data_IF_305996375568
#
_entry.id   IF_305996375568
#
_cell.length_a   1.000
_cell.length_b   1.000
_cell.length_c   1.000
_cell.angle_alpha   90.00
_cell.angle_beta   90.00
_cell.angle_gamma   90.00
#
_symmetry.space_group_name_H-M   'P 1'
#
loop_
_entity.id
_entity.type
_entity.pdbx_description
1 polymer ?
#
# COMPACT_ATOMS: atom_id res chain seq x y z
N UNK A 1 4.29 -18.82 -28.70
CA UNK A 1 3.85 -18.69 -27.97
C UNK A 1 3.08 -17.50 -27.47
N UNK A 2 1.93 -16.91 -27.76
CA UNK A 2 1.54 -15.75 -27.06
C UNK A 2 1.89 -15.50 -25.73
N UNK A 3 2.72 -14.83 -25.29
CA UNK A 3 3.34 -14.30 -24.11
C UNK A 3 2.21 -13.00 -23.92
N UNK A 4 1.42 -13.92 -22.81
CA UNK A 4 0.13 -13.42 -22.02
C UNK A 4 1.23 -12.02 -21.26
N UNK A 5 0.64 -11.09 -21.95
CA UNK A 5 1.20 -9.75 -21.13
C UNK A 5 0.76 -9.71 -20.23
N UNK A 6 1.55 -10.45 -19.26
CA UNK A 6 1.13 -9.94 -17.72
C UNK A 6 1.06 -8.50 -17.37
N UNK A 7 -0.11 -8.76 -17.23
CA UNK A 7 -0.77 -6.75 -16.72
C UNK A 7 0.33 -6.43 -16.06
N UNK A 8 0.64 -5.90 -15.61
CA UNK A 8 1.61 -4.80 -15.12
C UNK A 8 0.01 -5.35 -13.72
N UNK A 9 -0.03 -6.23 -12.67
CA UNK A 9 -0.79 -6.10 -11.92
C UNK A 9 -0.12 -5.39 -10.51
N UNK A 10 -1.33 -3.86 -10.62
CA UNK A 10 -1.10 -3.16 -9.52
C UNK A 10 -1.87 -3.23 -8.32
N UNK A 11 -1.68 -3.45 -6.97
CA UNK A 11 -2.68 -3.02 -5.78
C UNK A 11 -2.74 -2.10 -5.10
N UNK A 12 -4.33 -1.03 -5.42
CA UNK A 12 -3.76 0.34 -4.71
C UNK A 12 -4.15 0.12 -3.40
N UNK A 13 -4.01 1.09 -2.08
CA UNK A 13 -4.34 1.40 -0.90
C UNK A 13 -5.65 2.20 -0.81
N UNK A 14 -6.67 2.07 -1.28
CA UNK A 14 -7.13 3.59 -1.15
C UNK A 14 -7.94 3.91 0.05
N UNK A 15 -7.65 3.36 0.98
CA UNK A 15 -8.48 3.36 2.56
C UNK A 15 -7.00 4.86 2.96
N UNK A 16 -5.35 4.64 2.25
CA UNK A 16 -4.39 5.58 2.90
C UNK A 16 -4.60 6.74 2.08
N UNK A 17 -4.89 6.60 0.56
CA UNK A 17 -5.30 8.28 0.40
C UNK A 17 -6.45 9.14 1.31
N UNK A 18 -7.28 8.46 1.36
CA UNK A 18 -8.21 9.18 2.28
C UNK A 18 -8.26 9.30 3.49
N UNK A 19 -7.16 8.56 4.40
CA UNK A 19 -6.80 8.87 5.76
C UNK A 19 -5.78 9.68 5.94
N UNK A 20 -4.45 9.34 4.85
CA UNK A 20 -3.46 9.97 5.22
C UNK A 20 -3.21 11.20 4.02
N UNK A 21 -2.37 12.55 4.27
CA UNK A 21 -2.11 13.28 3.45
C UNK A 21 -0.47 12.66 3.04
N UNK A 22 -0.32 12.16 1.71
CA UNK A 22 0.97 11.48 1.21
C UNK A 22 2.06 12.70 0.52
N UNK A 23 2.93 12.78 1.66
CA UNK A 23 3.80 13.82 1.70
C UNK A 23 5.31 13.30 0.33
N UNK A 24 5.71 12.08 0.08
CA UNK A 24 6.41 11.70 -0.64
C UNK A 24 6.99 9.90 -0.28
N UNK A 25 7.11 9.76 -1.39
CA UNK A 25 6.64 8.32 -1.74
C UNK A 25 8.45 7.30 -2.29
N UNK A 26 8.49 6.09 -1.77
CA UNK A 26 10.01 5.75 -2.10
C UNK A 26 9.04 4.12 -2.62
N UNK A 27 10.32 3.52 -3.53
CA UNK A 27 10.07 2.06 -3.77
C UNK A 27 10.68 1.56 -3.31
N UNK A 28 10.15 0.01 -2.74
CA UNK A 28 11.06 -0.75 -1.76
C UNK A 28 10.90 -2.00 -2.51
N UNK A 29 11.20 -2.98 -1.98
CA UNK A 29 11.43 -4.35 -2.48
C UNK A 29 10.95 -5.08 -1.52
N UNK A 30 10.38 -6.43 -1.25
CA UNK A 30 9.48 -7.13 -0.28
C UNK A 30 9.91 -8.80 -0.27
N UNK A 31 10.61 -9.03 1.10
CA UNK A 31 11.33 -10.30 0.87
C UNK A 31 9.63 -11.16 1.00
N UNK A 32 9.30 -12.38 -0.03
CA UNK A 32 7.97 -12.70 0.30
C UNK A 32 8.72 -14.38 -0.08
N UNK A 33 7.53 -15.00 0.37
CA UNK A 33 8.25 -16.73 -0.23
C UNK A 33 7.49 -16.91 -1.05
N UNK A 34 7.64 -17.74 -1.80
CA UNK A 34 6.95 -18.31 -3.21
C UNK A 34 5.65 -18.23 -3.24
N UNK A 35 5.08 -18.99 -2.26
CA UNK A 35 3.67 -19.25 -1.91
C UNK A 35 2.58 -17.51 -2.15
N UNK A 36 3.70 -16.89 -1.29
CA UNK A 36 3.10 -15.69 -1.35
C UNK A 36 3.20 -14.40 -2.73
N UNK A 37 4.14 -14.87 -3.47
CA UNK A 37 3.97 -14.34 -4.63
C UNK A 37 2.93 -14.78 -5.32
N UNK A 38 2.87 -15.74 -5.35
CA UNK A 38 1.41 -17.12 -6.48
C UNK A 38 0.45 -16.28 -5.45
N UNK A 39 0.15 -16.22 -4.60
CA UNK A 39 -1.20 -15.53 -4.32
C UNK A 39 -1.04 -14.11 -4.76
N UNK A 40 -0.24 -13.32 -4.39
CA UNK A 40 -0.50 -12.13 -5.46
C UNK A 40 -0.63 -11.92 -6.79
N UNK A 41 0.23 -12.63 -7.46
CA UNK A 41 -0.11 -13.11 -8.83
C UNK A 41 -1.85 -13.02 -9.13
N UNK A 42 -2.40 -13.92 -8.06
CA UNK A 42 -3.87 -14.44 -8.08
C UNK A 42 -4.99 -13.17 -7.63
N UNK A 43 -4.09 -12.30 -7.00
CA UNK A 43 -4.79 -11.07 -6.85
C UNK A 43 -5.22 -10.83 -5.48
N UNK A 44 -5.01 -12.18 -4.00
CA UNK A 44 -4.98 -12.34 -3.05
C UNK A 44 -4.25 -11.77 -1.94
N UNK A 45 -4.50 -10.51 -2.14
CA UNK A 45 -3.51 -9.41 -1.49
C UNK A 45 -4.37 -8.47 -0.94
N UNK A 46 -4.61 -7.55 0.15
CA UNK A 46 -4.99 -6.50 0.55
C UNK A 46 -4.18 -5.37 1.71
N UNK A 47 -4.07 -4.50 1.39
CA UNK A 47 -3.20 -3.39 1.89
C UNK A 47 -4.38 -2.80 2.82
N UNK A 48 -5.00 -3.44 3.22
CA UNK A 48 -6.26 -2.35 4.13
C UNK A 48 -5.98 -2.61 5.56
N UNK A 49 -5.77 -1.30 6.66
CA UNK A 49 -5.05 -1.79 7.37
C UNK A 49 -3.86 -1.91 7.65
N UNK A 50 -2.72 -1.92 6.85
CA UNK A 50 -1.38 -2.20 6.49
C UNK A 50 -0.58 -1.25 7.05
N UNK A 51 0.51 -0.89 7.78
CA UNK A 51 1.23 0.00 8.06
C UNK A 51 2.38 0.00 7.99
N UNK A 52 3.80 0.38 7.84
CA UNK A 52 5.35 0.15 7.63
C UNK A 52 5.80 0.73 9.23
N UNK A 53 6.78 0.08 9.51
CA UNK A 53 7.57 0.54 10.49
C UNK A 53 9.07 0.28 10.89
N UNK A 54 9.81 1.12 11.27
CA UNK A 54 10.97 0.89 11.21
C UNK A 54 11.49 0.33 12.65
N UNK A 55 11.76 -0.80 12.75
CA UNK A 55 12.25 -1.93 13.53
C UNK A 55 13.63 -2.40 13.49
N UNK A 56 14.78 -1.66 14.68
CA UNK A 56 15.96 -2.20 14.55
C UNK A 56 16.64 -1.90 13.55
N UNK A 57 16.47 -0.81 12.94
CA UNK A 57 17.49 -0.45 11.90
C UNK A 57 16.66 -0.43 10.77
N UNK A 58 15.52 -1.62 10.58
CA UNK A 58 15.36 -2.29 9.38
C UNK A 58 13.76 -2.26 8.91
N UNK A 59 12.96 -1.63 8.08
CA UNK A 59 11.78 -1.67 7.50
C UNK A 59 10.96 -2.77 7.62
N UNK A 60 9.70 -2.43 7.88
CA UNK A 60 8.65 -4.12 7.53
C UNK A 60 7.68 -3.51 7.62
N UNK A 61 7.13 -3.95 6.82
CA UNK A 61 5.51 -3.98 6.44
C UNK A 61 5.23 -5.01 7.58
N UNK A 62 3.77 -4.57 8.53
CA UNK A 62 2.81 -5.21 9.56
C UNK A 62 1.72 -4.91 8.93
N UNK A 63 0.78 -6.39 9.23
CA UNK A 63 -0.78 -6.68 8.73
C UNK A 63 -1.08 -6.05 7.91
N UNK A 64 -0.12 -6.44 6.53
CA UNK A 64 -0.27 -6.76 4.97
C UNK A 64 -1.26 -8.10 5.43
N UNK A 65 -2.46 -8.44 4.48
CA UNK A 65 -2.95 -9.66 4.13
C UNK A 65 -2.75 -10.30 2.94
N UNK A 66 -1.98 -11.42 2.76
CA UNK A 66 -1.88 -12.47 1.98
C UNK A 66 -2.66 -13.74 1.98
N UNK A 67 -3.61 -13.58 1.27
CA UNK A 67 -4.53 -15.27 1.55
C UNK A 67 -3.84 -16.15 1.15
N UNK A 68 -3.57 -17.36 1.81
CA UNK A 68 -3.04 -18.48 0.71
C UNK A 68 -4.10 -19.19 -0.28
N UNK A 69 -3.47 -19.95 -0.92
CA UNK A 69 -3.90 -20.15 -2.51
C UNK A 69 -4.23 -21.97 -1.66
N UNK A 70 -5.29 -22.38 -2.22
CA UNK A 70 -6.35 -23.42 -1.70
C UNK A 70 -4.92 -25.12 -2.41
N UNK A 71 -4.34 -24.53 -2.91
CA UNK A 71 -3.38 -25.37 -3.61
C UNK A 71 -1.91 -25.55 -2.46
N UNK A 72 -1.45 -24.32 -1.78
CA UNK A 72 -0.82 -24.37 -1.15
C UNK A 72 -0.31 -25.20 -0.24
N UNK A 73 0.80 -25.92 0.21
CA UNK A 73 1.14 -26.69 0.76
C UNK A 73 0.71 -26.78 2.46
N UNK A 74 0.05 -27.56 3.22
CA UNK A 74 -0.44 -26.88 4.25
C UNK A 74 0.78 -27.11 5.36
N UNK A 75 1.70 -27.99 5.51
CA UNK A 75 3.09 -27.65 5.91
C UNK A 75 3.91 -26.36 6.53
N UNK A 76 3.81 -25.71 5.16
CA UNK A 76 4.65 -24.77 5.23
C UNK A 76 3.87 -23.13 4.47
N UNK A 77 2.77 -22.69 4.90
CA UNK A 77 1.83 -22.22 4.77
C UNK A 77 2.78 -20.93 6.19
N UNK A 78 3.34 -19.57 5.56
CA UNK A 78 3.47 -18.38 6.38
C UNK A 78 2.29 -17.84 6.96
N UNK A 79 2.25 -17.30 8.12
CA UNK A 79 1.23 -16.57 8.86
C UNK A 79 0.56 -15.44 7.69
N UNK A 80 -0.78 -15.22 7.46
CA UNK A 80 -1.29 -14.51 6.13
C UNK A 80 -1.12 -12.98 6.42
N UNK A 81 -0.94 -12.78 8.11
CA UNK A 81 -0.25 -11.24 7.82
C UNK A 81 1.18 -11.17 8.74
N UNK A 82 1.89 -11.97 8.33
CA UNK A 82 3.31 -11.97 8.95
C UNK A 82 4.23 -10.78 8.70
N UNK A 83 4.97 -10.38 9.75
CA UNK A 83 5.69 -8.95 9.20
C UNK A 83 6.59 -9.30 8.08
N UNK A 84 6.62 -8.29 7.11
CA UNK A 84 7.23 -8.54 6.27
C UNK A 84 8.47 -7.46 5.82
N UNK A 85 9.78 -7.83 5.81
CA UNK A 85 10.59 -7.10 5.43
C UNK A 85 10.97 -6.37 4.45
N UNK A 86 11.33 -5.41 4.33
CA UNK A 86 11.25 -4.21 2.83
C UNK A 86 12.76 -3.94 2.38
N UNK A 87 12.77 -4.12 1.61
CA UNK A 87 14.92 -4.33 1.34
C UNK A 87 14.82 -2.82 0.66
N UNK A 88 15.22 -2.20 1.24
CA UNK A 88 15.88 -0.85 1.29
C UNK A 88 17.43 -0.29 1.37
N UNK A 89 17.71 0.95 0.63
CA UNK A 89 19.25 0.54 0.79
C UNK A 89 19.34 1.76 2.24
N UNK A 90 20.36 1.37 2.72
CA UNK A 90 20.49 2.38 4.07
C UNK A 90 20.09 3.65 4.13
N UNK A 91 20.76 4.43 3.20
CA UNK A 91 20.77 5.57 3.05
C UNK A 91 18.93 6.35 3.20
N UNK A 92 18.19 5.30 2.26
CA UNK A 92 16.76 5.48 2.45
C UNK A 92 16.25 5.10 3.67
N UNK A 93 16.91 4.17 4.25
CA UNK A 93 16.14 3.76 5.61
C UNK A 93 16.67 4.83 6.50
N UNK A 94 17.61 5.65 6.49
CA UNK A 94 17.91 7.00 7.58
C UNK A 94 17.36 7.82 7.38
N UNK A 95 16.93 8.16 6.52
CA UNK A 95 16.22 9.33 5.77
C UNK A 95 14.94 8.98 5.97
N UNK A 96 14.35 7.92 5.79
CA UNK A 96 12.85 7.77 6.50
C UNK A 96 12.63 7.72 7.99
N UNK A 97 13.36 7.03 8.44
CA UNK A 97 14.41 7.40 10.17
C UNK A 97 13.86 8.20 10.95
N UNK A 98 14.75 9.66 10.11
CA UNK A 98 14.80 10.84 10.25
C UNK A 98 13.42 11.48 10.89
N UNK A 99 12.84 11.70 9.48
CA UNK A 99 11.64 11.69 9.03
C UNK A 99 10.49 11.59 9.68
N UNK A 100 10.53 10.01 10.28
CA UNK A 100 9.56 9.59 11.39
C UNK A 100 9.79 10.39 12.67
N UNK A 101 11.04 10.44 13.33
CA UNK A 101 11.08 10.57 14.58
C UNK A 101 11.18 12.11 14.40
N UNK A 102 11.85 13.14 13.45
CA UNK A 102 11.90 14.25 13.73
C UNK A 102 10.89 15.12 13.62
N UNK A 103 9.63 14.49 12.13
CA UNK A 103 8.85 15.62 11.65
C UNK A 103 7.50 15.03 12.24
N UNK A 104 7.30 13.51 12.99
CA UNK A 104 6.46 12.93 13.26
C UNK A 104 5.31 12.57 12.60
N UNK A 105 6.45 11.83 11.23
CA UNK A 105 5.82 11.50 9.94
C UNK A 105 5.24 9.94 10.04
N UNK A 106 4.34 9.47 9.17
CA UNK A 106 3.82 7.66 9.75
C UNK A 106 4.17 7.03 8.37
N UNK A 107 4.65 6.03 8.14
CA UNK A 107 5.48 5.26 6.99
C UNK A 107 3.90 4.50 6.25
N UNK A 108 3.75 4.11 5.36
CA UNK A 108 2.41 3.59 4.99
C UNK A 108 2.61 3.42 3.65
N UNK A 109 2.18 1.47 3.60
CA UNK A 109 1.82 1.51 1.68
C UNK A 109 1.14 1.94 1.00
N UNK A 110 0.99 2.39 -0.17
CA UNK A 110 0.06 2.70 -0.93
C UNK A 110 -0.20 2.00 -2.21
N UNK A 111 0.73 1.19 -2.50
CA UNK A 111 0.42 0.30 -3.42
C UNK A 111 1.41 -0.88 -3.86
N UNK A 112 1.26 -2.11 -3.72
CA UNK A 112 1.75 -3.11 -4.23
C UNK A 112 1.80 -3.50 -5.44
N UNK A 113 2.66 -3.66 -6.63
CA UNK A 113 3.40 -4.15 -7.39
C UNK A 113 4.14 -4.71 -8.39
N UNK A 114 3.83 -5.91 -9.41
CA UNK A 114 5.21 -5.63 -10.18
C UNK A 114 5.61 -5.70 -11.05
N UNK A 115 7.00 -4.76 -11.06
CA UNK A 115 7.72 -4.13 -11.90
C UNK A 115 8.23 -4.90 -13.50
N UNK A 116 9.25 -4.49 -14.25
CA UNK A 116 9.16 -4.72 -15.77
C UNK A 116 9.55 -5.92 -15.76
N UNK A 117 10.39 -6.49 -14.42
CA UNK A 117 11.61 -7.75 -14.53
C UNK A 117 10.69 -8.37 -13.44
N UNK A 118 9.25 -8.28 -13.31
CA UNK A 118 8.69 -9.35 -12.86
C UNK A 118 8.58 -9.60 -11.50
N UNK A 119 9.21 -8.60 -10.69
CA UNK A 119 9.36 -8.69 -8.87
C UNK A 119 8.44 -8.10 -8.74
N UNK A 120 8.17 -8.13 -7.18
CA UNK A 120 7.22 -7.41 -6.36
C UNK A 120 8.11 -6.47 -5.26
N UNK A 121 7.02 -5.10 -5.84
CA UNK A 121 7.61 -3.99 -5.39
C UNK A 121 6.76 -3.63 -4.62
N UNK A 122 7.08 -2.57 -3.44
CA UNK A 122 5.93 -1.87 -2.65
C UNK A 122 6.48 -0.25 -2.60
N UNK A 123 5.40 0.75 -2.83
CA UNK A 123 5.56 1.81 -2.62
C UNK A 123 5.19 2.49 -0.82
N UNK A 124 6.46 3.06 -0.46
CA UNK A 124 6.62 3.32 0.60
C UNK A 124 5.94 4.94 0.63
N UNK A 125 5.34 5.36 1.54
CA UNK A 125 4.86 6.87 1.50
C UNK A 125 5.07 7.58 2.96
N UNK A 126 5.80 8.95 2.92
CA UNK A 126 5.43 9.37 4.26
C UNK A 126 4.38 10.32 4.39
N UNK A 127 3.46 9.52 4.82
CA UNK A 127 2.27 10.88 5.43
C UNK A 127 2.07 11.21 6.78
N UNK A 128 1.33 11.92 6.62
CA UNK A 128 0.42 12.93 7.69
C UNK A 128 -1.11 12.68 7.39
N UNK A 129 -1.37 11.93 9.27
CA UNK A 129 -2.88 11.52 9.39
C UNK A 129 -3.77 13.30 8.87
N UNK A 130 -4.82 13.25 8.02
CA UNK A 130 -5.88 13.67 7.66
C UNK A 130 -6.63 14.20 9.32
N UNK A 131 -6.56 15.31 9.51
CA UNK A 131 -7.30 16.00 10.89
C UNK A 131 -8.89 15.40 10.38
N UNK A 132 -9.59 15.30 11.40
CA UNK A 132 -10.98 14.82 10.91
C UNK A 132 -12.00 16.07 10.17
N UNK A 133 -11.59 17.10 10.56
CA UNK A 133 -11.85 18.43 10.09
C UNK A 133 -11.52 18.12 8.40
N UNK A 134 -10.26 17.89 8.20
CA UNK A 134 -10.06 17.94 6.40
C UNK A 134 -10.71 17.04 5.65
N UNK A 135 -11.23 15.40 6.71
CA UNK A 135 -11.86 14.59 6.27
C UNK A 135 -13.22 14.72 6.12
N UNK A 136 -13.85 15.67 6.75
CA UNK A 136 -15.27 16.16 6.88
C UNK A 136 -15.47 17.51 5.56
N UNK A 137 -14.25 17.84 5.48
CA UNK A 137 -14.62 18.85 4.41
C UNK A 137 -14.42 18.45 2.87
N UNK A 138 -13.60 17.79 3.11
CA UNK A 138 -13.32 16.63 1.50
C UNK A 138 -14.72 16.08 1.13
N UNK A 139 -15.24 15.67 2.07
CA UNK A 139 -16.60 14.73 2.18
C UNK A 139 -17.73 15.61 1.51
N UNK A 140 -17.88 16.97 2.27
CA UNK A 140 -18.69 18.61 2.19
C UNK A 140 -18.53 18.67 0.63
N UNK A 141 -16.77 19.00 0.25
CA UNK A 141 -17.01 19.26 -0.94
C UNK A 141 -17.26 18.54 -2.02
N UNK A 142 -17.22 17.04 -2.18
CA UNK A 142 -17.85 15.81 -3.03
C UNK A 142 -19.46 16.11 -3.18
N UNK A 143 -19.99 16.46 -1.96
CA UNK A 143 -21.60 16.48 -1.92
C UNK A 143 -21.89 17.30 -2.80
N UNK A 144 -21.19 19.15 -2.31
CA UNK A 144 -21.80 19.92 -3.20
C UNK A 144 -22.02 20.05 -4.78
N UNK A 145 -20.38 19.35 -5.27
CA UNK A 145 -20.49 18.79 -6.12
C UNK A 145 -21.16 18.02 -7.14
N UNK A 146 -21.80 16.82 -6.25
CA UNK A 146 -22.66 16.39 -7.08
C UNK A 146 -23.98 16.83 -7.28
N UNK A 147 -24.82 17.80 -5.54
CA UNK A 147 -26.22 18.79 -5.99
C UNK A 147 -25.72 19.58 -6.91
N UNK A 148 -25.20 20.03 -7.43
CA UNK A 148 -24.56 20.83 -8.17
C UNK A 148 -24.85 20.57 -9.44
N UNK A 149 -24.28 19.09 -9.91
CA UNK A 149 -24.65 18.32 -11.24
C UNK A 149 -25.87 18.16 -11.10
N UNK A 150 -26.63 17.56 -10.06
CA UNK A 150 -27.88 17.29 -10.11
C UNK A 150 -28.92 18.39 -10.55
N UNK A 151 -28.77 19.51 -10.24
CA UNK A 151 -29.33 20.48 -10.17
C UNK A 151 -29.30 21.17 -11.73
N UNK A 152 -28.13 21.10 -12.34
CA UNK A 152 -27.78 21.46 -13.91
C UNK A 152 -28.56 20.05 -14.43
N UNK A 153 -29.09 18.79 -14.15
CA UNK A 153 -29.57 17.93 -14.74
C UNK A 153 -30.96 18.12 -14.70
N UNK A 154 -31.30 18.92 -13.82
CA UNK A 154 -33.29 19.25 -13.36
C UNK A 154 -33.33 20.30 -14.07
N UNK A 155 -32.50 21.26 -14.69
CA UNK A 155 -32.65 22.29 -15.35
C UNK A 155 -33.32 22.32 -16.56
N UNK A 156 -32.11 21.12 -17.20
CA UNK A 156 -32.91 20.84 -19.05
C UNK A 156 -34.22 19.91 -18.97
#
# INVERSE_FOLDING_TARGET
MAKIKEKNLTFKNKKAYHDYEILDTLEAGIALQGSEVKSIREGRVNLKDSHIRIIKNEVYVLNMHITHLSTAHTTFRPDERRDRKLLMHRKEIDKLHSKVTKDGLTLIPTKLYFNSKNMVKIQVALARGKKLHDKREDLKQKTLKREALQALKNSF
#
